data_IF_355919435675
#
_entry.id   IF_355919435675
#
_cell.length_a   1.000
_cell.length_b   1.000
_cell.length_c   1.000
_cell.angle_alpha   90.00
_cell.angle_beta   90.00
_cell.angle_gamma   90.00
#
_symmetry.space_group_name_H-M   'P 1'
#
loop_
_entity.id
_entity.type
_entity.pdbx_description
1 polymer ?
#
# COMPACT_ATOMS: atom_id res chain seq x y z
N UNK A 1 19.03 6.92 -26.83
CA UNK A 1 18.55 5.88 -25.68
C UNK A 1 17.23 6.64 -25.53
N UNK A 2 16.17 5.72 -26.13
CA UNK A 2 14.42 6.16 -26.29
C UNK A 2 14.30 5.66 -25.06
N UNK A 3 14.07 6.04 -24.06
CA UNK A 3 13.48 5.72 -22.48
C UNK A 3 11.61 5.39 -23.02
N UNK A 4 11.45 5.53 -23.60
CA UNK A 4 9.91 4.83 -24.11
C UNK A 4 9.98 3.26 -24.22
N UNK A 5 11.14 2.59 -24.37
CA UNK A 5 10.69 0.90 -24.34
C UNK A 5 11.21 0.49 -22.84
N UNK A 6 11.64 1.41 -21.61
CA UNK A 6 10.93 1.18 -20.45
C UNK A 6 9.52 1.02 -19.99
N UNK A 7 8.81 1.41 -21.11
CA UNK A 7 7.53 1.12 -20.64
C UNK A 7 6.93 -0.47 -19.89
N UNK A 8 6.77 -0.56 -18.86
CA UNK A 8 6.33 -1.98 -18.82
C UNK A 8 4.77 -2.13 -19.61
N UNK A 9 4.62 -2.88 -19.97
CA UNK A 9 3.21 -3.03 -20.08
C UNK A 9 2.24 -3.73 -19.19
N UNK A 10 1.41 -3.20 -18.92
CA UNK A 10 0.77 -3.79 -17.44
C UNK A 10 -0.13 -4.62 -17.69
N UNK A 11 0.05 -5.33 -19.14
CA UNK A 11 -1.02 -5.97 -19.87
C UNK A 11 -1.52 -7.76 -19.19
N UNK A 12 -0.66 -8.50 -18.47
CA UNK A 12 -0.24 -9.68 -17.77
C UNK A 12 -1.89 -10.03 -17.67
N UNK A 13 -2.71 -9.14 -16.88
CA UNK A 13 -4.33 -9.53 -17.11
C UNK A 13 -5.08 -8.22 -16.27
N UNK A 14 -6.38 -7.99 -17.07
CA UNK A 14 -7.25 -7.21 -16.69
C UNK A 14 -8.01 -6.90 -15.27
N UNK A 15 -7.99 -6.03 -14.89
CA UNK A 15 -9.16 -6.18 -13.46
C UNK A 15 -10.38 -5.98 -14.09
N UNK A 16 -11.45 -6.54 -13.59
CA UNK A 16 -12.79 -6.37 -14.92
C UNK A 16 -13.74 -6.27 -12.88
N UNK A 17 -14.79 -5.52 -12.91
CA UNK A 17 -15.68 -4.89 -11.62
C UNK A 17 -16.26 -6.27 -11.70
N UNK A 18 -16.66 -7.40 -12.02
CA UNK A 18 -17.28 -8.70 -11.92
C UNK A 18 -16.43 -9.64 -11.45
N UNK A 19 -14.54 -9.74 -11.61
CA UNK A 19 -13.51 -10.12 -10.67
C UNK A 19 -13.29 -9.90 -9.16
N UNK A 20 -14.04 -8.63 -8.78
CA UNK A 20 -13.75 -8.35 -7.57
C UNK A 20 -14.66 -9.02 -6.78
N UNK A 21 -13.77 -9.05 -5.30
CA UNK A 21 -14.72 -9.58 -4.07
C UNK A 21 -15.35 -8.60 -4.22
N UNK A 22 -16.57 -8.79 -3.28
CA UNK A 22 -17.64 -7.95 -2.73
C UNK A 22 -17.49 -7.12 -1.22
N UNK A 23 -16.41 -7.41 -0.65
CA UNK A 23 -15.65 -6.96 0.03
C UNK A 23 -14.37 -5.66 0.33
N UNK A 24 -13.78 -5.24 0.26
CA UNK A 24 -12.69 -4.65 -0.16
C UNK A 24 -11.71 -5.32 0.70
N UNK A 25 -11.76 -5.60 1.62
CA UNK A 25 -10.80 -6.21 3.21
C UNK A 25 -11.00 -7.70 2.66
N UNK A 26 -11.25 -8.33 1.87
CA UNK A 26 -11.25 -9.66 1.58
C UNK A 26 -10.46 -9.34 0.20
N UNK A 27 -10.86 -8.86 -0.69
CA UNK A 27 -10.10 -8.28 -2.06
C UNK A 27 -8.24 -7.62 -1.74
N UNK A 28 -8.02 -7.29 -0.47
CA UNK A 28 -6.81 -6.78 -0.10
C UNK A 28 -6.12 -8.28 0.44
N UNK A 29 -6.84 -9.07 0.68
CA UNK A 29 -6.25 -10.31 1.66
C UNK A 29 -5.79 -11.40 0.27
N UNK A 30 -6.73 -11.15 -0.43
CA UNK A 30 -6.28 -12.25 -2.14
C UNK A 30 -5.15 -11.36 -2.96
N UNK A 31 -5.19 -10.39 -2.72
CA UNK A 31 -4.11 -9.66 -3.62
C UNK A 31 -2.52 -9.93 -2.19
N UNK A 32 -3.00 -10.02 -1.07
CA UNK A 32 -1.81 -9.72 -0.21
C UNK A 32 -1.25 -10.91 -0.23
N UNK A 33 -2.08 -12.05 -0.54
CA UNK A 33 -1.55 -13.72 -0.48
C UNK A 33 -0.73 -13.85 -1.77
N UNK A 34 -1.53 -13.36 -2.75
CA UNK A 34 -0.55 -13.48 -4.14
C UNK A 34 0.51 -13.07 -4.39
N UNK A 35 0.52 -11.26 -3.58
CA UNK A 35 2.04 -10.83 -3.50
C UNK A 35 3.13 -12.13 -2.69
N UNK A 36 2.79 -12.96 -1.42
CA UNK A 36 3.37 -13.80 -0.48
C UNK A 36 3.38 -14.61 -1.39
N UNK A 37 2.92 -15.48 -2.16
CA UNK A 37 3.23 -16.35 -2.76
C UNK A 37 4.23 -16.40 -4.00
N UNK A 38 4.61 -15.25 -4.43
CA UNK A 38 4.76 -14.55 -5.49
C UNK A 38 6.63 -14.33 -4.56
N UNK A 39 6.78 -14.79 -3.38
CA UNK A 39 8.13 -13.87 -3.43
C UNK A 39 8.08 -13.13 -2.99
N UNK A 40 7.53 -12.06 -3.66
CA UNK A 40 8.00 -10.65 -3.80
C UNK A 40 8.39 -9.88 -2.36
N UNK A 41 9.54 -9.12 -2.73
CA UNK A 41 10.24 -8.57 -1.73
C UNK A 41 9.41 -7.76 -1.24
N UNK A 42 9.40 -7.59 0.45
CA UNK A 42 8.58 -6.90 1.30
C UNK A 42 7.29 -6.18 1.09
N UNK A 43 6.50 -7.49 0.92
CA UNK A 43 4.95 -7.73 0.21
C UNK A 43 4.19 -6.72 1.26
N UNK A 44 4.29 -6.39 2.33
CA UNK A 44 3.76 -5.83 3.81
C UNK A 44 4.44 -4.45 3.30
N UNK A 45 5.59 -3.63 2.72
CA UNK A 45 5.69 -2.65 2.63
C UNK A 45 4.94 -1.86 2.13
N UNK A 46 4.62 -0.40 3.11
CA UNK A 46 3.66 0.46 2.62
C UNK A 46 4.10 1.74 2.65
N UNK A 47 3.30 2.75 1.44
CA UNK A 47 3.85 4.21 1.55
C UNK A 47 2.75 5.14 2.28
N UNK A 48 3.23 5.23 3.65
CA UNK A 48 2.33 6.12 4.46
C UNK A 48 2.51 7.96 3.94
N UNK A 49 1.56 8.42 3.09
CA UNK A 49 1.48 9.57 3.58
C UNK A 49 1.00 10.40 4.64
N UNK A 50 1.36 11.55 5.27
CA UNK A 50 0.99 12.32 6.33
C UNK A 50 0.87 13.54 6.17
N UNK A 51 -0.12 14.05 5.87
CA UNK A 51 0.04 16.17 6.08
C UNK A 51 0.30 16.94 7.24
N UNK A 52 0.42 17.81 7.07
CA UNK A 52 0.10 19.30 8.34
C UNK A 52 -1.40 19.36 7.85
N UNK A 53 -2.07 20.24 9.42
CA UNK A 53 -2.75 21.03 9.31
C UNK A 53 -3.13 22.31 7.53
N UNK A 54 -2.02 22.52 7.30
CA UNK A 54 -1.79 23.76 5.87
C UNK A 54 -1.82 22.68 4.88
N UNK A 55 -2.18 20.87 4.54
CA UNK A 55 -1.71 19.99 3.51
C UNK A 55 -0.86 20.22 3.09
N UNK A 56 0.73 20.27 3.91
CA UNK A 56 1.55 19.91 3.43
C UNK A 56 2.04 18.77 3.29
N UNK A 57 2.14 17.55 2.14
CA UNK A 57 2.07 16.08 2.55
C UNK A 57 4.12 15.62 3.15
N UNK A 58 4.07 14.98 3.43
CA UNK A 58 5.28 14.09 3.56
C UNK A 58 4.71 12.42 3.68
N UNK A 59 5.57 11.57 2.97
CA UNK A 59 6.01 10.24 2.72
C UNK A 59 6.72 9.26 2.82
N UNK A 60 6.59 8.15 3.73
CA UNK A 60 7.78 7.26 3.96
C UNK A 60 7.16 5.80 3.56
N UNK A 61 8.48 5.34 3.55
CA UNK A 61 7.77 3.29 3.87
C UNK A 61 7.28 3.56 5.14
N UNK A 62 6.48 2.31 5.20
CA UNK A 62 6.08 1.45 6.96
C UNK A 62 5.92 0.39 6.44
N UNK A 63 6.07 -0.85 7.30
CA UNK A 63 5.61 -1.94 7.54
C UNK A 63 4.13 -2.19 7.55
N UNK A 64 3.35 -2.73 7.02
CA UNK A 64 1.98 -3.04 7.70
C UNK A 64 2.10 -4.74 8.55
N UNK A 65 1.27 -4.62 10.02
CA UNK A 65 2.04 -5.56 10.86
C UNK A 65 0.91 -6.47 10.92
N UNK A 66 -0.80 -5.31 10.82
CA UNK A 66 -2.19 -6.50 10.88
C UNK A 66 -2.87 -5.55 9.94
N UNK A 67 -3.67 -6.23 9.65
CA UNK A 67 -5.41 -6.00 9.24
C UNK A 67 -6.31 -6.79 9.40
N UNK A 68 -7.57 -6.33 9.65
CA UNK A 68 -8.74 -6.53 9.73
C UNK A 68 -10.05 -5.62 9.09
N UNK A 69 -11.11 -5.99 9.82
CA UNK A 69 -12.40 -4.92 9.17
C UNK A 69 -12.32 -3.66 10.12
N UNK A 70 -11.17 -3.41 11.06
CA UNK A 70 -11.27 -1.78 11.53
C UNK A 70 -9.74 -1.34 10.56
N UNK A 71 -9.23 -2.14 10.08
CA UNK A 71 -8.50 -0.75 9.63
C UNK A 71 -7.08 -1.84 9.44
N UNK A 72 -5.59 -0.86 8.92
CA UNK A 72 -4.47 -1.78 8.54
C UNK A 72 -3.77 -1.13 10.12
N UNK A 73 -3.10 -1.49 10.74
CA UNK A 73 -2.36 -0.93 11.79
C UNK A 73 -0.63 -1.26 11.31
N UNK A 74 0.35 -0.17 11.25
CA UNK A 74 1.39 -0.25 11.62
C UNK A 74 1.90 0.44 12.43
N UNK A 75 3.56 0.00 13.12
CA UNK A 75 4.15 0.45 14.62
C UNK A 75 5.00 1.68 13.85
N UNK A 76 5.31 2.45 14.55
CA UNK A 76 5.94 3.97 14.27
C UNK A 76 6.58 4.56 15.59
N UNK A 77 7.83 5.12 15.70
CA UNK A 77 8.02 6.23 16.96
C UNK A 77 7.28 7.17 17.40
N UNK A 78 6.68 7.21 18.12
CA UNK A 78 5.78 8.66 18.82
C UNK A 78 5.80 9.76 18.74
N UNK A 79 7.77 9.97 19.19
CA UNK A 79 8.09 11.44 18.56
C UNK A 79 8.05 11.85 17.24
N UNK A 80 8.16 10.66 16.38
CA UNK A 80 8.63 11.39 14.98
C UNK A 80 7.60 12.11 14.16
N UNK A 81 8.33 12.92 13.33
CA UNK A 81 7.12 13.89 12.22
C UNK A 81 6.18 13.59 12.04
N UNK A 82 6.14 11.88 11.94
CA UNK A 82 4.49 11.99 11.43
C UNK A 82 3.37 11.24 12.06
N UNK A 83 4.29 10.98 13.33
CA UNK A 83 3.27 10.79 14.51
C UNK A 83 2.06 12.45 15.28
N UNK A 84 3.71 13.16 15.12
CA UNK A 84 2.78 14.43 15.62
C UNK A 84 2.10 15.14 14.56
N UNK A 85 1.85 14.42 12.85
CA UNK A 85 0.67 14.63 11.90
C UNK A 85 -0.27 14.00 12.11
N UNK A 86 -0.28 12.98 12.91
CA UNK A 86 -1.71 12.39 13.49
C UNK A 86 -2.35 12.58 14.79
N UNK A 87 -1.83 13.19 15.51
CA UNK A 87 -2.32 13.80 16.43
C UNK A 87 -2.67 15.06 16.69
#
# INVERSE_FOLDING_TARGET
MDIGDFRREYTQRGLKRGDLAGDPFQQFEQWFQQAVAVDLLDPNAMILATATATAEPSLRTVLLKYFDYQGFVFFTNYESRKARRLS
#
